data_IF_339164290974
#
_entry.id   IF_339164290974
#
_cell.length_a   1.000
_cell.length_b   1.000
_cell.length_c   1.000
_cell.angle_alpha   90.00
_cell.angle_beta   90.00
_cell.angle_gamma   90.00
#
_symmetry.space_group_name_H-M   'P 1'
#
loop_
_entity.id
_entity.type
_entity.pdbx_description
1 polymer ?
#
# COMPACT_ATOMS: atom_id res chain seq x y z
N UNK A 1 -0.14 14.71 3.71
CA UNK A 1 -0.79 13.27 4.39
C UNK A 1 0.42 12.50 4.84
N UNK A 2 1.40 12.05 4.17
CA UNK A 2 2.27 11.05 4.65
C UNK A 2 2.74 11.76 6.77
N UNK A 3 2.95 12.60 7.09
CA UNK A 3 2.81 13.07 8.93
C UNK A 3 1.76 12.78 9.53
N UNK A 4 0.57 12.93 8.92
CA UNK A 4 -0.79 12.99 9.82
C UNK A 4 -0.29 11.02 10.10
N UNK A 5 -0.53 10.56 9.06
CA UNK A 5 -0.60 8.81 8.89
C UNK A 5 0.45 8.21 10.38
N UNK A 6 1.92 9.27 10.17
CA UNK A 6 2.78 8.52 11.23
C UNK A 6 2.30 9.18 12.53
N UNK A 7 1.64 10.36 12.64
CA UNK A 7 1.37 11.00 13.68
C UNK A 7 -0.19 10.20 14.73
N UNK A 8 -0.52 9.72 13.25
CA UNK A 8 -1.76 8.65 13.97
C UNK A 8 -1.36 7.11 14.80
N UNK A 9 -0.50 6.58 13.96
CA UNK A 9 0.15 5.47 14.27
C UNK A 9 0.62 5.66 15.45
N UNK A 10 1.89 6.74 15.65
CA UNK A 10 2.58 6.78 16.98
C UNK A 10 1.13 7.25 18.24
N UNK A 11 0.13 7.55 17.83
CA UNK A 11 -0.82 8.27 18.95
C UNK A 11 -1.73 6.62 19.13
N UNK A 12 -2.20 5.82 18.50
CA UNK A 12 -2.65 4.46 18.80
C UNK A 12 -1.94 3.65 19.22
N UNK A 13 -1.05 3.41 18.70
CA UNK A 13 0.04 2.54 19.28
C UNK A 13 0.46 3.12 21.19
N UNK A 14 0.57 4.12 21.44
CA UNK A 14 0.98 4.39 22.58
C UNK A 14 -0.51 4.33 23.04
N UNK A 15 -1.77 4.65 22.42
CA UNK A 15 -2.72 4.40 23.17
C UNK A 15 -3.34 2.87 24.01
N UNK A 16 -2.99 2.08 22.87
CA UNK A 16 -2.97 1.17 23.17
C UNK A 16 -2.07 0.46 23.93
N UNK A 17 -0.65 0.73 24.04
CA UNK A 17 0.50 0.51 25.16
C UNK A 17 0.21 1.02 26.62
N UNK A 18 -0.70 1.98 26.86
CA UNK A 18 -0.48 2.47 27.63
C UNK A 18 -2.12 1.83 28.52
N UNK A 19 -2.64 1.62 27.55
CA UNK A 19 -3.71 0.48 28.24
C UNK A 19 -3.66 -0.92 28.52
N UNK A 20 -3.16 -1.48 28.22
CA UNK A 20 -2.40 -2.37 28.25
C UNK A 20 -1.83 -2.54 29.37
N UNK A 21 -0.93 -1.53 29.84
CA UNK A 21 -0.18 -1.50 30.80
C UNK A 21 -0.97 -1.78 32.47
N UNK A 22 -2.55 -1.58 31.93
CA UNK A 22 -3.67 -1.66 33.27
C UNK A 22 -4.20 -3.10 33.07
N UNK A 23 -3.87 -3.96 31.99
CA UNK A 23 -4.57 -5.25 31.99
C UNK A 23 -3.84 -6.17 32.71
N UNK A 24 -4.10 -6.98 33.74
CA UNK A 24 -3.72 -7.71 34.86
C UNK A 24 -3.47 -8.90 34.70
N UNK A 25 -2.00 -9.56 34.26
CA UNK A 25 -1.74 -10.90 33.53
C UNK A 25 -2.31 -11.88 33.34
N UNK A 26 -3.55 -12.10 34.75
CA UNK A 26 -4.40 -13.39 34.58
C UNK A 26 -5.17 -13.23 33.94
N UNK A 27 -5.58 -12.17 33.10
CA UNK A 27 -6.44 -11.83 31.79
C UNK A 27 -5.97 -12.95 30.61
N UNK A 28 -4.60 -12.89 30.33
CA UNK A 28 -3.73 -13.20 29.49
C UNK A 28 -3.35 -14.98 29.72
N UNK A 29 -3.34 -14.98 30.83
CA UNK A 29 -3.41 -16.39 31.61
C UNK A 29 -4.52 -17.34 31.03
N UNK A 30 -5.38 -16.53 30.95
CA UNK A 30 -7.50 -16.96 30.39
C UNK A 30 -7.00 -18.27 29.13
N UNK A 31 -8.12 -19.06 28.98
CA UNK A 31 -7.99 -20.41 27.95
C UNK A 31 -8.08 -19.67 26.44
N UNK A 32 -8.84 -18.08 26.51
CA UNK A 32 -9.09 -17.57 25.44
C UNK A 32 -8.00 -17.12 24.69
N UNK A 33 -6.88 -16.38 25.77
CA UNK A 33 -6.18 -15.75 25.41
C UNK A 33 -4.65 -16.46 24.92
N UNK A 34 -4.78 -17.83 25.58
CA UNK A 34 -3.80 -19.23 24.99
C UNK A 34 -3.85 -19.10 23.21
N UNK A 35 -4.87 -18.87 22.97
CA UNK A 35 -5.60 -19.28 21.34
C UNK A 35 -4.90 -17.77 20.54
N UNK A 36 -5.53 -16.80 20.71
CA UNK A 36 -5.71 -15.30 20.23
C UNK A 36 -3.72 -14.91 20.22
N UNK A 37 -3.53 -14.92 21.26
CA UNK A 37 -1.57 -14.91 21.24
C UNK A 37 -0.81 -15.21 20.36
N UNK A 38 -1.10 -16.19 20.05
CA UNK A 38 -0.02 -16.82 19.19
C UNK A 38 -0.62 -16.62 17.80
N UNK A 39 -1.89 -16.73 17.71
CA UNK A 39 -2.88 -16.61 16.26
C UNK A 39 -2.24 -15.12 16.21
N UNK A 40 -2.65 -14.26 17.06
CA UNK A 40 -2.48 -12.64 16.61
C UNK A 40 -0.61 -12.32 16.26
N UNK A 41 0.22 -12.95 16.61
CA UNK A 41 1.66 -12.69 17.00
C UNK A 41 1.85 -13.30 15.25
N UNK A 42 1.18 -14.12 14.91
CA UNK A 42 1.32 -14.94 13.52
C UNK A 42 0.50 -13.91 12.32
N UNK A 43 -0.58 -13.40 12.93
CA UNK A 43 -1.13 -12.67 11.90
C UNK A 43 -0.39 -11.18 11.59
N UNK A 44 0.15 -10.96 12.74
CA UNK A 44 1.06 -9.68 12.58
C UNK A 44 2.44 -9.93 11.72
N UNK A 45 3.10 -11.21 12.01
CA UNK A 45 4.48 -11.19 11.95
C UNK A 45 3.64 -11.59 9.79
N UNK A 46 3.27 -12.28 9.72
CA UNK A 46 2.55 -12.50 8.34
C UNK A 46 2.69 -10.77 7.56
N UNK A 47 1.85 -10.25 8.21
CA UNK A 47 1.24 -9.31 7.70
C UNK A 47 2.39 -8.12 7.79
N UNK A 48 3.15 -7.64 8.35
CA UNK A 48 4.55 -7.03 8.22
C UNK A 48 5.00 -7.52 6.97
N UNK A 49 6.19 -8.81 7.46
CA UNK A 49 6.87 -9.69 6.76
C UNK A 49 6.25 -9.31 4.76
N UNK A 50 4.46 -9.80 4.90
CA UNK A 50 3.76 -9.53 3.34
C UNK A 50 4.03 -7.76 2.88
N UNK A 51 3.44 -7.09 4.38
CA UNK A 51 3.18 -5.66 3.23
C UNK A 51 5.12 -4.84 3.19
N UNK A 52 6.23 -5.40 3.86
CA UNK A 52 7.67 -4.96 3.52
C UNK A 52 8.05 -5.54 1.95
N UNK A 53 7.68 -7.01 1.80
CA UNK A 53 7.94 -7.50 0.41
C UNK A 53 7.33 -6.95 -0.42
N UNK A 54 6.00 -6.49 -0.28
CA UNK A 54 5.38 -5.62 -1.49
C UNK A 54 5.69 -4.08 -1.64
N UNK A 55 6.75 -3.49 -0.70
CA UNK A 55 7.12 -2.42 -0.92
C UNK A 55 8.26 -2.39 -1.90
N UNK A 56 9.18 -3.49 -1.20
CA UNK A 56 10.27 -3.74 -1.81
C UNK A 56 10.39 -4.12 -3.69
N UNK A 57 9.31 -4.97 -3.81
CA UNK A 57 8.42 -5.10 -4.90
C UNK A 57 8.55 -3.55 -5.74
N UNK A 58 7.79 -2.76 -5.56
CA UNK A 58 7.48 -1.51 -5.94
C UNK A 58 8.71 -0.47 -5.70
N UNK A 59 9.43 -0.79 -5.12
CA UNK A 59 10.40 -0.11 -5.23
C UNK A 59 11.70 -0.33 -6.01
N UNK A 60 11.93 -1.96 -6.29
CA UNK A 60 12.81 -2.05 -7.13
C UNK A 60 12.37 -1.99 -8.59
N UNK A 61 10.32 -1.57 -9.41
CA UNK A 61 10.12 -1.59 -10.34
C UNK A 61 10.39 -0.11 -10.36
N UNK A 62 10.68 1.04 -9.65
CA UNK A 62 11.07 2.27 -9.83
C UNK A 62 12.37 2.56 -10.02
N UNK A 63 13.46 1.29 -9.84
CA UNK A 63 14.86 1.46 -10.26
C UNK A 63 14.87 1.12 -11.84
N UNK A 64 14.40 0.28 -12.29
CA UNK A 64 14.05 -0.45 -13.53
C UNK A 64 13.77 1.07 -14.75
N UNK A 65 15.27 1.31 -15.65
CA UNK A 65 14.61 2.38 -16.40
C UNK A 65 13.43 1.72 -17.70
N UNK A 66 12.76 2.73 -17.54
CA UNK A 66 11.32 2.76 -17.98
C UNK A 66 11.83 2.03 -19.69
N UNK A 67 11.22 0.98 -19.81
CA UNK A 67 11.81 0.31 -21.22
C UNK A 67 10.72 1.24 -22.13
N UNK A 68 11.05 1.71 -22.70
CA UNK A 68 10.63 3.27 -23.71
C UNK A 68 9.55 1.86 -24.76
N UNK A 69 8.40 2.27 -24.82
CA UNK A 69 7.55 1.72 -25.92
C UNK A 69 7.96 2.11 -26.82
N UNK A 70 8.08 0.74 -28.10
CA UNK A 70 8.07 0.92 -29.33
C UNK A 70 6.91 1.67 -29.82
N UNK A 71 7.51 2.90 -30.31
CA UNK A 71 7.10 3.42 -30.80
C UNK A 71 6.74 2.90 -32.52
N UNK A 72 5.80 2.08 -32.62
CA UNK A 72 5.62 1.77 -34.08
C UNK A 72 5.28 3.10 -34.89
N UNK A 73 5.92 3.16 -36.20
CA UNK A 73 5.99 4.51 -36.64
C UNK A 73 5.12 4.82 -37.40
N UNK A 74 3.98 6.60 -37.53
CA UNK A 74 3.47 6.96 -38.14
C UNK A 74 4.41 8.11 -38.92
N UNK A 75 4.66 8.56 -39.90
CA UNK A 75 5.70 9.27 -40.73
C UNK A 75 5.20 10.79 -40.73
N UNK A 76 6.38 11.29 -41.16
CA UNK A 76 6.04 12.99 -40.60
C UNK A 76 5.75 13.92 -41.70
N UNK A 77 4.40 14.72 -41.13
CA UNK A 77 4.17 15.87 -42.25
C UNK A 77 4.64 16.94 -41.63
N UNK A 78 5.71 17.95 -43.04
CA UNK A 78 6.47 18.66 -42.21
C UNK A 78 5.54 20.46 -42.46
N UNK A 79 5.33 21.23 -41.83
CA UNK A 79 5.54 22.56 -42.16
C UNK A 79 6.22 23.58 -40.83
N UNK A 80 7.18 24.00 -41.58
CA UNK A 80 8.12 25.24 -41.18
C UNK A 80 7.80 25.93 -40.21
N UNK A 81 8.79 26.79 -39.90
CA UNK A 81 9.30 27.99 -39.37
C UNK A 81 8.98 28.84 -38.61
N UNK A 82 10.03 29.17 -37.40
CA UNK A 82 10.84 30.50 -36.92
C UNK A 82 11.80 30.08 -35.66
N UNK A 83 12.91 30.91 -35.76
CA UNK A 83 13.79 30.59 -35.10
C UNK A 83 13.80 32.13 -33.65
N UNK A 84 14.06 32.11 -32.68
CA UNK A 84 15.14 32.98 -31.53
C UNK A 84 15.08 32.41 -30.44
N UNK A 85 16.01 31.93 -30.26
CA UNK A 85 17.08 32.48 -28.91
C UNK A 85 16.02 32.82 -27.23
N UNK A 86 16.33 31.81 -26.11
CA UNK A 86 17.92 32.10 -25.16
C UNK A 86 17.33 30.64 -24.33
N UNK A 87 18.13 30.38 -24.08
CA UNK A 87 18.63 29.30 -23.26
C UNK A 87 19.25 29.78 -21.52
N UNK A 88 18.31 29.97 -20.35
CA UNK A 88 18.43 29.37 -19.42
C UNK A 88 17.78 28.37 -18.42
N UNK A 89 18.14 27.29 -18.86
CA UNK A 89 17.93 25.79 -17.62
C UNK A 89 16.57 26.01 -16.76
N UNK A 90 15.55 25.52 -17.30
CA UNK A 90 14.74 24.57 -16.37
C UNK A 90 14.58 23.49 -16.99
N UNK A 91 15.44 22.39 -16.47
CA UNK A 91 14.99 20.97 -17.13
C UNK A 91 13.71 20.56 -16.70
N UNK A 92 12.94 19.82 -17.50
CA UNK A 92 10.99 19.99 -17.46
C UNK A 92 11.32 18.99 -16.42
N UNK A 93 10.21 19.08 -15.29
CA UNK A 93 9.98 18.35 -14.60
C UNK A 93 10.15 16.39 -14.47
N UNK A 94 10.89 15.82 -14.52
CA UNK A 94 10.92 14.75 -15.22
C UNK A 94 10.10 14.10 -14.93
N UNK A 95 8.95 13.84 -15.61
CA UNK A 95 8.07 13.18 -15.77
C UNK A 95 8.16 11.61 -14.85
N UNK A 96 7.37 11.54 -13.84
CA UNK A 96 7.72 10.50 -13.15
C UNK A 96 6.91 8.95 -14.42
N UNK A 97 7.59 8.07 -14.47
CA UNK A 97 7.19 6.90 -15.35
C UNK A 97 6.70 6.07 -14.58
N UNK A 98 5.26 5.70 -14.13
CA UNK A 98 4.73 4.73 -13.69
C UNK A 98 4.39 3.34 -14.73
N UNK A 99 5.00 2.27 -14.00
CA UNK A 99 4.63 0.95 -14.11
C UNK A 99 3.64 0.27 -13.68
N UNK A 100 3.04 -0.63 -14.45
CA UNK A 100 2.00 -1.32 -14.14
C UNK A 100 2.58 -2.63 -12.85
N UNK A 101 2.25 -2.56 -11.63
CA UNK A 101 2.81 -3.22 -10.84
C UNK A 101 2.28 -4.89 -10.88
N UNK A 102 3.51 -5.27 -10.85
CA UNK A 102 3.76 -6.83 -11.32
C UNK A 102 4.18 -7.95 -10.13
N UNK A 103 4.41 -9.12 -10.06
CA UNK A 103 5.14 -10.01 -9.50
C UNK A 103 4.11 -10.19 -7.89
N UNK A 104 4.43 -11.26 -7.01
CA UNK A 104 4.08 -11.58 -5.58
C UNK A 104 2.46 -11.44 -6.04
N UNK A 105 1.98 -10.75 -5.08
CA UNK A 105 0.20 -10.89 -4.84
C UNK A 105 -0.24 -9.70 -5.85
N UNK A 106 0.69 -8.92 -6.35
CA UNK A 106 -0.35 -7.85 -7.64
C UNK A 106 -0.38 -8.71 -8.52
N UNK A 107 -0.16 -9.57 -8.79
CA UNK A 107 -0.93 -10.17 -10.01
C UNK A 107 -2.35 -10.25 -9.88
N UNK A 108 -2.80 -10.28 -8.74
CA UNK A 108 -4.32 -11.28 -7.96
C UNK A 108 -4.60 -9.42 -7.96
N UNK A 109 -4.44 -9.19 -7.03
CA UNK A 109 -4.68 -7.74 -6.10
C UNK A 109 -4.06 -6.43 -6.86
N UNK A 110 -4.31 -5.17 -6.41
CA UNK A 110 -4.19 -3.88 -6.78
C UNK A 110 -3.12 -3.36 -5.88
N UNK A 111 -3.66 -3.64 -4.45
CA UNK A 111 -2.94 -2.83 -3.48
C UNK A 111 -2.33 -4.25 -2.26
N UNK A 112 -1.97 -4.82 -2.64
CA UNK A 112 -1.38 -6.55 -1.79
C UNK A 112 -0.54 -6.09 -0.31
N UNK A 113 -0.02 -5.02 -0.41
CA UNK A 113 0.82 -4.37 0.79
C UNK A 113 -0.51 -3.57 1.57
N UNK A 114 -1.50 -3.01 1.24
CA UNK A 114 -2.31 -2.93 1.84
C UNK A 114 -3.30 -3.57 2.90
N UNK A 115 -3.55 -5.02 1.91
CA UNK A 115 -4.27 -6.42 2.75
C UNK A 115 -3.16 -6.99 3.81
N UNK A 116 -1.51 -6.71 3.69
CA UNK A 116 -1.06 -7.16 4.28
C UNK A 116 -0.84 -6.24 5.64
N UNK A 117 -0.97 -5.08 6.04
CA UNK A 117 -1.16 -4.15 6.23
C UNK A 117 -2.02 -4.09 7.60
N UNK A 118 -3.14 -4.88 6.41
CA UNK A 118 -4.57 -4.88 7.71
C UNK A 118 -4.60 -6.39 8.19
N UNK A 119 -3.68 -7.54 7.72
CA UNK A 119 -3.52 -8.61 8.54
C UNK A 119 -2.74 -8.43 9.86
N UNK A 120 -2.02 -7.00 9.72
CA UNK A 120 -1.31 -7.01 11.16
C UNK A 120 -1.95 -6.07 12.18
N UNK A 121 -2.84 -5.27 11.88
CA UNK A 121 -4.04 -4.28 12.28
C UNK A 121 -5.07 -5.90 13.25
N UNK A 122 -5.55 -6.80 12.29
CA UNK A 122 -6.17 -7.89 13.04
C UNK A 122 -5.10 -8.63 13.80
N UNK A 123 -3.58 -9.06 13.80
CA UNK A 123 -2.80 -9.38 15.09
C UNK A 123 -2.59 -8.29 16.16
N UNK A 124 -2.05 -6.99 15.78
CA UNK A 124 -1.96 -6.26 16.81
C UNK A 124 -3.42 -6.42 18.23
N UNK A 125 -5.13 -6.70 16.99
CA UNK A 125 -6.64 -6.56 17.24
C UNK A 125 -6.77 -7.56 18.41
N UNK A 126 -6.19 -9.00 17.90
CA UNK A 126 -6.10 -10.33 18.18
C UNK A 126 -4.99 -10.17 19.54
N UNK A 127 -3.95 -9.63 19.83
CA UNK A 127 -2.98 -9.93 20.80
C UNK A 127 -3.36 -8.83 21.84
N UNK A 128 -3.75 -7.72 21.87
CA UNK A 128 -3.89 -6.67 22.66
C UNK A 128 -5.24 -7.28 23.35
N UNK A 129 -6.25 -7.55 22.64
CA UNK A 129 -7.72 -7.95 22.77
C UNK A 129 -8.64 -6.91 23.51
N UNK A 130 -7.96 -5.45 23.23
CA UNK A 130 -8.99 -4.21 23.53
C UNK A 130 -9.75 -4.03 22.59
N UNK A 131 -10.92 -3.03 22.95
CA UNK A 131 -11.86 -2.28 21.78
C UNK A 131 -11.37 -1.09 20.97
N UNK A 132 -10.49 -0.51 21.80
CA UNK A 132 -9.72 0.47 20.88
C UNK A 132 -8.46 0.09 19.89
N UNK A 133 -8.16 -1.13 20.08
CA UNK A 133 -7.31 -1.73 18.72
C UNK A 133 -8.47 -2.34 17.59
N UNK A 134 -9.56 -3.39 18.10
CA UNK A 134 -10.27 -3.51 17.53
C UNK A 134 -11.33 -2.53 16.17
N UNK A 135 -11.15 -1.23 16.66
CA UNK A 135 -11.89 0.07 16.53
C UNK A 135 -10.82 0.82 15.47
N UNK A 136 -9.74 0.36 16.08
CA UNK A 136 -8.91 0.91 15.11
C UNK A 136 -8.20 0.01 13.97
N UNK A 137 -8.36 -0.99 13.74
CA UNK A 137 -8.54 -2.00 12.75
C UNK A 137 -9.50 -1.98 11.73
N UNK A 138 -10.44 -1.59 12.29
CA UNK A 138 -12.04 -1.26 11.53
C UNK A 138 -11.73 0.04 11.11
N UNK A 139 -11.23 1.25 11.61
CA UNK A 139 -11.06 2.35 10.89
C UNK A 139 -9.44 2.01 9.72
N UNK A 140 -8.99 1.73 9.61
CA UNK A 140 -7.60 1.02 8.86
C UNK A 140 -8.33 0.35 7.85
N UNK A 141 -9.11 -0.30 7.57
CA UNK A 141 -10.09 -1.39 6.85
C UNK A 141 -11.03 -0.50 6.17
N UNK A 142 -11.26 0.36 6.57
CA UNK A 142 -12.65 1.30 5.98
C UNK A 142 -11.39 2.43 4.98
N UNK A 143 -10.39 2.57 5.72
CA UNK A 143 -9.81 3.86 5.19
C UNK A 143 -8.75 3.26 4.28
N UNK A 144 -7.58 2.33 4.02
CA UNK A 144 -7.21 1.53 3.15
C UNK A 144 -8.32 0.79 2.11
N UNK A 145 -9.49 0.20 2.02
CA UNK A 145 -10.56 -0.35 1.18
C UNK A 145 -10.86 1.45 0.33
N UNK A 146 -11.53 2.11 0.86
CA UNK A 146 -11.46 3.26 -0.01
C UNK A 146 -10.16 3.42 -1.01
N UNK A 147 -8.78 3.63 -0.57
CA UNK A 147 -8.17 4.46 -1.05
C UNK A 147 -7.43 3.43 -1.57
N UNK A 148 -7.74 2.19 -1.53
CA UNK A 148 -7.47 1.04 -2.97
C UNK A 148 -8.34 0.87 -4.09
N UNK A 149 -9.69 1.24 -4.14
CA UNK A 149 -10.70 1.41 -4.80
C UNK A 149 -10.25 2.75 -5.98
N UNK A 150 -10.13 3.91 -4.86
CA UNK A 150 -9.24 5.03 -5.59
C UNK A 150 -8.11 4.61 -6.54
N UNK A 151 -6.86 4.15 -6.01
CA UNK A 151 -5.94 3.61 -6.56
C UNK A 151 -5.85 2.92 -7.67
N UNK A 152 -7.28 2.15 -7.45
CA UNK A 152 -7.70 0.80 -8.98
C UNK A 152 -7.95 2.04 -10.38
N UNK A 153 -8.62 2.58 -9.58
CA UNK A 153 -9.54 3.69 -10.84
C UNK A 153 -8.33 4.58 -11.39
N UNK A 154 -7.23 5.01 -10.55
CA UNK A 154 -6.59 5.71 -11.45
C UNK A 154 -5.34 5.13 -12.22
N UNK A 155 -5.14 3.61 -11.48
CA UNK A 155 -4.52 2.61 -12.00
C UNK A 155 -4.95 2.32 -13.66
N UNK A 156 -6.61 2.19 -13.89
CA UNK A 156 -7.38 2.10 -14.67
C UNK A 156 -7.40 3.23 -15.88
N UNK A 157 -7.78 4.03 -15.58
CA UNK A 157 -7.18 5.46 -16.34
C UNK A 157 -5.94 5.84 -16.94
N UNK A 158 -4.85 5.35 -15.97
CA UNK A 158 -3.61 5.86 -16.61
C UNK A 158 -2.99 4.53 -17.54
N UNK A 159 -3.56 3.11 -17.18
CA UNK A 159 -2.69 2.07 -18.50
C UNK A 159 -4.06 1.57 -19.50
N UNK A 160 -5.09 2.22 -18.99
CA UNK A 160 -6.18 1.63 -20.40
C UNK A 160 -6.27 0.63 -19.80
N UNK A 161 -6.11 -0.37 -21.38
CA UNK A 161 -6.59 -1.38 -22.62
C UNK A 161 -5.07 -2.84 -21.44
N UNK A 162 -4.12 -2.08 -20.88
CA UNK A 162 -2.64 -2.78 -20.54
C UNK A 162 -2.86 -3.01 -19.28
N UNK A 163 -4.36 -2.34 -18.41
CA UNK A 163 -4.36 -2.61 -16.56
C UNK A 163 -5.01 -4.23 -17.00
N UNK A 164 -4.79 -5.37 -16.16
CA UNK A 164 -5.71 -6.72 -15.61
C UNK A 164 -7.18 -6.39 -15.60
N UNK A 165 -8.19 -6.54 -16.05
CA UNK A 165 -9.19 -6.65 -15.88
C UNK A 165 -10.06 -7.47 -14.74
N UNK A 166 -9.23 -8.54 -14.33
CA UNK A 166 -9.56 -9.72 -13.55
C UNK A 166 -8.90 -9.17 -12.35
N UNK A 167 -7.96 -8.25 -11.72
CA UNK A 167 -7.22 -7.98 -10.95
C UNK A 167 -8.67 -7.11 -9.91
N UNK A 168 -8.23 -7.80 -9.06
CA UNK A 168 -8.99 -6.40 -7.81
C UNK A 168 -8.33 -5.87 -6.93
N UNK A 169 -9.10 -4.85 -6.20
CA UNK A 169 -8.72 -3.60 -5.22
C UNK A 169 -7.81 -3.93 -3.98
N UNK A 170 -8.62 -5.33 -3.37
CA UNK A 170 -7.82 -5.68 -2.32
C UNK A 170 -7.74 -6.99 -1.56
N UNK A 171 -8.91 -7.34 -2.12
CA UNK A 171 -8.69 -9.04 -1.67
C UNK A 171 -8.72 -9.86 -3.03
N UNK A 172 -8.14 -10.97 -2.82
CA UNK A 172 -7.55 -11.63 -4.11
C UNK A 172 -8.98 -12.92 -4.56
N UNK A 173 -9.65 -12.92 -3.53
CA UNK A 173 -10.98 -13.55 -4.35
C UNK A 173 -12.11 -12.89 -4.59
#
# INVERSE_FOLDING_TARGET
VAGFIGVFYALISLLITVQQSHVPAEIYASPSSHIMLPCGLALFVIGTMGNLYHHVLLANMRHEPSKKPKQEGVPPTQTTGMAMTTEASSAPPVAKSYSVPSGGLFNAVTMPHYFFELLAWFGISACAQQINAVLAAAGMTSYLSGRAVATTAWYKEKFGDKWPKTRKHLLPF
#
